data_IF_690001043596
#
_entry.id   IF_690001043596
#
_cell.length_a   1.000
_cell.length_b   1.000
_cell.length_c   1.000
_cell.angle_alpha   90.00
_cell.angle_beta   90.00
_cell.angle_gamma   90.00
#
_symmetry.space_group_name_H-M   'P 1'
#
loop_
_entity.id
_entity.type
_entity.pdbx_description
1 polymer ?
#
# COMPACT_ATOMS: atom_id res chain seq x y z
N UNK A 1 14.01 -0.93 -18.23
CA UNK A 1 14.17 -0.64 -19.79
C UNK A 1 15.15 -0.47 -20.45
N UNK A 2 15.46 -1.38 -21.80
CA UNK A 2 15.95 -2.06 -22.52
C UNK A 2 16.45 -1.04 -23.85
N UNK A 3 16.05 -0.24 -23.95
CA UNK A 3 15.80 0.65 -24.91
C UNK A 3 17.15 1.97 -25.17
N UNK A 4 18.07 1.63 -25.98
CA UNK A 4 19.05 3.25 -25.98
C UNK A 4 17.90 4.74 -25.87
N UNK A 5 16.98 4.79 -26.28
CA UNK A 5 16.45 5.90 -26.38
C UNK A 5 16.24 6.31 -24.73
N UNK A 6 16.21 5.51 -23.87
CA UNK A 6 16.05 5.27 -21.96
C UNK A 6 17.25 5.89 -21.34
N UNK A 7 18.27 5.76 -22.15
CA UNK A 7 19.95 6.12 -21.40
C UNK A 7 19.42 7.47 -20.52
N UNK A 8 20.07 8.13 -19.18
CA UNK A 8 19.88 9.10 -19.03
C UNK A 8 18.58 9.40 -18.23
N UNK A 9 17.41 8.49 -18.58
CA UNK A 9 16.14 8.81 -17.77
C UNK A 9 15.90 8.64 -16.22
N UNK A 10 15.32 9.38 -15.66
CA UNK A 10 14.90 9.70 -14.28
C UNK A 10 13.09 8.92 -13.87
N UNK A 11 13.61 8.33 -13.47
CA UNK A 11 11.59 7.45 -13.38
C UNK A 11 11.42 8.41 -11.81
N UNK A 12 10.57 8.62 -11.76
CA UNK A 12 9.51 8.31 -10.19
C UNK A 12 8.37 7.57 -10.22
N UNK A 13 8.59 6.79 -9.01
CA UNK A 13 7.18 5.69 -8.16
C UNK A 13 7.27 5.50 -6.91
N UNK A 14 6.58 4.72 -6.57
CA UNK A 14 6.58 3.97 -5.37
C UNK A 14 8.35 3.36 -4.36
N UNK A 15 8.57 3.96 -3.37
CA UNK A 15 9.36 3.23 -2.50
C UNK A 15 9.08 1.87 -2.19
N UNK A 16 9.92 0.63 -3.39
CA UNK A 16 9.68 -0.55 -2.59
C UNK A 16 10.21 -1.19 -1.83
N UNK A 17 10.99 -0.45 -0.78
CA UNK A 17 12.05 -1.05 0.05
C UNK A 17 11.60 -0.62 1.73
N UNK A 18 10.37 -1.38 1.54
CA UNK A 18 9.67 -1.90 2.62
C UNK A 18 10.16 -2.20 4.01
N UNK A 19 11.48 -3.44 4.25
CA UNK A 19 12.23 -3.39 4.82
C UNK A 19 11.22 -4.64 5.90
N UNK A 20 11.40 -4.10 6.83
CA UNK A 20 10.75 -5.10 7.80
C UNK A 20 9.66 -4.88 8.38
N UNK A 21 8.87 -3.85 7.85
CA UNK A 21 7.69 -3.58 8.19
C UNK A 21 6.59 -4.44 8.29
N UNK A 22 5.55 -4.29 8.95
CA UNK A 22 4.36 -5.41 8.69
C UNK A 22 3.11 -4.37 9.26
N UNK A 23 2.05 -5.12 7.94
CA UNK A 23 0.73 -4.61 8.21
C UNK A 23 0.17 -4.67 10.06
N UNK A 24 -0.22 -3.51 10.32
CA UNK A 24 -0.67 -3.19 11.58
C UNK A 24 -2.10 -4.49 11.93
N UNK A 25 -3.11 -4.82 11.02
CA UNK A 25 -4.41 -5.55 11.27
C UNK A 25 -3.81 -6.97 10.94
N UNK A 26 -3.07 -6.81 9.92
CA UNK A 26 -2.83 -8.71 9.41
C UNK A 26 -1.61 -8.98 9.89
N UNK A 27 -0.82 -8.01 10.99
CA UNK A 27 0.64 -8.65 10.85
C UNK A 27 1.64 -9.10 9.40
N UNK A 28 0.85 -8.66 8.52
CA UNK A 28 1.16 -9.34 7.50
C UNK A 28 3.20 -8.33 6.66
N UNK A 29 3.60 -9.13 6.32
CA UNK A 29 5.21 -8.44 5.55
C UNK A 29 5.05 -8.72 3.76
N UNK A 30 5.95 -7.54 3.70
CA UNK A 30 6.58 -7.67 2.29
C UNK A 30 6.54 -9.46 1.96
N UNK A 31 7.19 -9.79 2.62
CA UNK A 31 8.12 -11.29 2.08
C UNK A 31 6.80 -12.44 2.03
N UNK A 32 5.95 -11.79 3.12
CA UNK A 32 4.67 -12.67 2.83
C UNK A 32 3.56 -12.75 2.50
N UNK A 33 3.48 -11.70 1.82
CA UNK A 33 2.65 -11.32 0.76
C UNK A 33 3.11 -11.95 -0.57
N UNK A 34 4.37 -11.44 -1.01
CA UNK A 34 4.79 -12.29 -2.31
C UNK A 34 5.06 -14.08 -2.47
N UNK A 35 5.11 -13.87 -1.68
CA UNK A 35 5.30 -15.41 -1.30
C UNK A 35 3.41 -16.27 -1.61
N UNK A 36 2.64 -15.59 -0.66
CA UNK A 36 1.18 -15.92 -0.87
C UNK A 36 0.60 -15.64 -2.06
N UNK A 37 1.40 -14.71 -3.02
CA UNK A 37 0.29 -13.92 -4.30
C UNK A 37 1.25 -14.73 -5.17
N UNK A 38 2.47 -15.66 -4.97
CA UNK A 38 3.41 -16.69 -6.08
C UNK A 38 3.06 -18.22 -5.56
N UNK A 39 2.81 -18.43 -4.66
CA UNK A 39 1.77 -19.52 -3.76
C UNK A 39 0.33 -19.43 -4.91
N UNK A 40 -0.60 -18.68 -5.06
CA UNK A 40 -1.91 -18.60 -5.74
C UNK A 40 -1.51 -18.30 -6.85
N UNK A 41 -0.75 -17.71 -7.57
CA UNK A 41 -0.80 -17.11 -9.01
C UNK A 41 0.56 -17.66 -9.94
N UNK A 42 1.49 -18.26 -9.20
CA UNK A 42 2.91 -18.99 -10.11
C UNK A 42 3.61 -17.77 -10.14
N UNK A 43 3.44 -16.33 -9.70
CA UNK A 43 4.01 -15.04 -10.46
C UNK A 43 4.32 -14.26 -9.34
N UNK A 44 5.40 -13.09 -9.60
CA UNK A 44 5.08 -11.96 -8.57
C UNK A 44 3.91 -10.98 -9.25
N UNK A 45 3.04 -10.09 -8.22
CA UNK A 45 2.60 -8.57 -8.58
C UNK A 45 3.36 -7.83 -9.89
N UNK A 46 2.72 -7.56 -11.58
CA UNK A 46 3.27 -7.03 -12.34
C UNK A 46 3.55 -5.75 -11.63
N UNK A 47 2.73 -5.34 -11.35
CA UNK A 47 2.97 -3.30 -10.71
C UNK A 47 3.63 -3.25 -9.16
N UNK A 48 3.78 -2.29 -9.48
CA UNK A 48 4.65 -2.01 -7.92
C UNK A 48 3.66 -1.46 -6.85
N UNK A 49 2.72 -1.14 -7.11
CA UNK A 49 1.49 -0.77 -6.20
C UNK A 49 0.88 -2.10 -5.32
N UNK A 50 1.26 -2.97 -5.64
CA UNK A 50 0.40 -4.01 -4.82
C UNK A 50 0.35 -3.66 -3.51
N UNK A 51 1.75 -3.32 -2.29
CA UNK A 51 1.80 -3.38 -1.22
C UNK A 51 0.57 -1.64 -0.69
N UNK A 52 0.99 -1.22 -1.65
CA UNK A 52 0.11 0.74 -1.16
C UNK A 52 -1.67 -0.28 -1.42
N UNK A 53 -1.97 -0.97 -2.38
CA UNK A 53 -3.20 -1.45 -2.48
C UNK A 53 -3.85 -2.79 -1.06
N UNK A 54 -2.31 -3.14 -0.75
CA UNK A 54 -3.11 -4.16 0.37
C UNK A 54 -3.32 -3.46 1.66
N UNK A 55 -2.49 -2.59 2.24
CA UNK A 55 -2.45 -1.90 3.16
C UNK A 55 -4.15 -0.43 3.21
N UNK A 56 -3.95 -0.18 1.97
CA UNK A 56 -5.51 0.86 1.95
C UNK A 56 -6.42 -0.05 1.73
N UNK A 57 -6.52 -1.14 1.83
CA UNK A 57 -7.62 -2.12 1.66
C UNK A 57 -8.09 -2.78 3.18
N UNK A 58 -6.86 -3.03 3.88
CA UNK A 58 -7.00 -3.35 5.45
C UNK A 58 -7.39 -2.18 6.18
N UNK A 59 -6.80 -0.83 5.78
CA UNK A 59 -6.97 0.78 6.58
C UNK A 59 -9.06 0.54 6.14
N UNK A 60 -8.82 0.20 5.16
CA UNK A 60 -10.69 0.76 4.48
C UNK A 60 -11.39 -0.25 5.82
N UNK A 61 -11.20 -1.82 5.73
CA UNK A 61 -11.77 -2.46 6.45
C UNK A 61 -11.83 -2.52 7.85
N UNK A 62 -10.71 -2.12 8.47
CA UNK A 62 -10.71 -1.82 9.66
C UNK A 62 -11.74 -0.37 9.82
N UNK A 63 -11.48 0.30 9.46
CA UNK A 63 -12.73 1.43 8.94
C UNK A 63 -13.93 1.36 9.17
N UNK A 64 -14.69 0.24 8.05
CA UNK A 64 -15.62 -0.13 8.43
C UNK A 64 -16.30 -1.21 9.41
N UNK A 65 -15.30 -2.12 9.96
CA UNK A 65 -15.58 -2.71 11.48
C UNK A 65 -15.46 -2.11 12.22
N UNK A 66 -14.54 -0.67 12.74
CA UNK A 66 -15.30 0.12 13.49
C UNK A 66 -16.66 0.94 13.27
N UNK A 67 -16.78 0.89 12.41
CA UNK A 67 -18.08 1.74 12.02
C UNK A 67 -19.24 0.99 11.88
N UNK A 68 -19.17 -0.38 11.67
CA UNK A 68 -20.47 -0.86 11.49
C UNK A 68 -21.17 -1.58 12.86
N UNK A 69 -22.25 -1.88 12.90
CA UNK A 69 -23.37 -2.23 13.92
C UNK A 69 -24.50 -3.00 13.73
N UNK A 70 -25.04 -3.38 14.15
CA UNK A 70 -26.49 -4.70 14.29
C UNK A 70 -27.55 -3.03 14.41
N UNK A 71 -28.64 -3.32 13.67
CA UNK A 71 -29.50 -2.85 13.62
C UNK A 71 -31.05 -3.93 13.83
N UNK A 72 -31.60 -4.73 14.53
CA UNK A 72 -32.00 -5.58 14.29
C UNK A 72 -31.96 -6.49 13.53
N UNK A 73 -30.97 -7.03 13.75
CA UNK A 73 -30.58 -7.98 12.50
C UNK A 73 -29.99 -7.49 10.96
N UNK A 74 -30.15 -6.19 10.93
CA UNK A 74 -29.64 -5.65 10.05
C UNK A 74 -28.12 -5.05 10.04
N UNK A 75 -26.90 -5.26 9.19
CA UNK A 75 -26.09 -4.90 9.90
C UNK A 75 -26.01 -3.57 8.85
N UNK A 76 -25.76 -2.75 9.63
CA UNK A 76 -25.38 -1.27 9.03
C UNK A 76 -24.08 -0.62 8.65
N UNK A 77 -23.24 -0.15 8.14
CA UNK A 77 -22.34 0.24 7.54
C UNK A 77 -22.37 1.76 7.74
N UNK A 78 -21.55 2.89 9.00
CA UNK A 78 -21.73 3.96 8.94
C UNK A 78 -20.98 4.49 8.12
N UNK A 79 -21.51 5.46 6.66
CA UNK A 79 -20.35 5.72 6.28
C UNK A 79 -19.97 6.98 6.79
N UNK A 80 -20.76 7.65 7.74
CA UNK A 80 -20.19 8.85 8.67
C UNK A 80 -18.72 8.86 9.27
N UNK A 81 -19.17 7.47 9.66
CA UNK A 81 -18.42 7.20 10.77
C UNK A 81 -16.89 6.61 9.93
N UNK A 82 -17.46 5.44 9.29
CA UNK A 82 -16.15 5.30 8.64
C UNK A 82 -15.01 6.62 7.34
N UNK A 83 -15.27 7.93 7.03
CA UNK A 83 -14.75 8.94 6.72
C UNK A 83 -14.46 9.69 8.56
N UNK A 84 -15.03 9.65 9.11
CA UNK A 84 -14.46 10.40 10.31
C UNK A 84 -13.00 9.30 11.39
N UNK A 85 -13.44 7.58 11.06
CA UNK A 85 -12.42 6.82 11.33
C UNK A 85 -11.15 7.29 10.63
N UNK A 86 -10.79 7.27 9.36
CA UNK A 86 -10.37 7.77 8.39
C UNK A 86 -9.21 9.07 8.69
N UNK A 87 -10.37 10.06 8.79
CA UNK A 87 -9.69 11.11 9.38
C UNK A 87 -8.75 11.46 10.26
N UNK A 88 -8.89 10.78 11.23
CA UNK A 88 -8.22 10.47 12.33
C UNK A 88 -7.16 9.43 12.66
N UNK A 89 -6.63 8.73 11.21
CA UNK A 89 -5.72 8.36 11.42
C UNK A 89 -4.35 8.54 11.32
N UNK A 90 -3.83 8.22 12.43
CA UNK A 90 -1.88 8.92 12.84
C UNK A 90 -1.52 7.99 13.06
N UNK A 91 -0.10 7.85 11.84
CA UNK A 91 1.22 6.76 12.14
C UNK A 91 0.46 5.35 12.15
N UNK A 92 -0.70 4.96 11.28
CA UNK A 92 -0.78 3.59 11.18
C UNK A 92 0.43 2.73 10.41
N UNK A 93 1.11 1.77 11.24
CA UNK A 93 1.50 0.77 10.24
C UNK A 93 1.16 0.08 9.18
N UNK A 94 1.74 0.41 8.21
CA UNK A 94 1.62 -0.80 6.92
C UNK A 94 2.67 -1.31 6.45
N UNK A 95 2.46 -2.03 5.77
CA UNK A 95 3.65 -2.15 5.12
C UNK A 95 4.74 -1.31 4.02
N UNK A 96 4.02 0.03 3.86
CA UNK A 96 4.44 0.82 2.95
C UNK A 96 5.11 1.71 4.02
N UNK A 97 4.94 1.37 5.12
CA UNK A 97 5.38 2.36 6.39
C UNK A 97 4.33 2.92 7.26
N UNK A 98 4.40 3.77 7.82
CA UNK A 98 3.64 4.29 8.74
C UNK A 98 2.78 5.71 7.50
N UNK A 99 1.81 5.60 7.77
CA UNK A 99 0.84 5.95 6.85
C UNK A 99 -0.18 7.28 7.84
N UNK A 100 -0.61 8.30 7.69
CA UNK A 100 -1.50 9.24 8.72
C UNK A 100 -2.58 9.33 7.11
N UNK A 101 -3.56 10.44 7.70
CA UNK A 101 -5.00 11.03 6.98
C UNK A 101 -4.61 12.05 7.12
N UNK A 102 -5.25 12.93 6.07
CA UNK A 102 -5.46 14.79 6.31
C UNK A 102 -6.87 14.92 6.41
N UNK A 103 -7.03 16.06 6.64
CA UNK A 103 -8.44 16.35 6.54
C UNK A 103 -9.30 16.96 5.29
N UNK A 104 -8.71 16.31 3.83
CA UNK A 104 -8.42 16.54 2.76
C UNK A 104 -9.01 15.15 2.36
N UNK A 105 -8.54 14.00 3.26
CA UNK A 105 -8.46 12.80 2.80
C UNK A 105 -7.38 11.65 1.86
N UNK A 106 -6.23 13.04 1.84
CA UNK A 106 -4.96 12.51 1.64
C UNK A 106 -4.60 11.61 2.67
N UNK A 107 -4.18 9.96 2.26
CA UNK A 107 -3.59 8.85 3.14
C UNK A 107 -2.49 8.26 2.61
N UNK A 108 -1.27 7.76 3.45
CA UNK A 108 -0.17 6.98 2.84
C UNK A 108 1.01 7.75 3.39
N UNK A 109 2.46 6.88 3.31
CA UNK A 109 3.59 7.15 4.53
C UNK A 109 4.33 8.42 3.42
N UNK A 110 3.89 8.57 2.12
CA UNK A 110 4.66 9.95 1.07
C UNK A 110 5.87 9.61 1.18
N UNK A 111 5.95 8.18 0.63
CA UNK A 111 7.81 8.00 0.06
C UNK A 111 7.79 7.86 -1.38
N UNK A 112 8.21 8.81 -1.64
CA UNK A 112 8.45 8.26 -3.49
C UNK A 112 9.70 8.64 -3.58
N UNK A 113 10.24 7.18 -5.05
CA UNK A 113 12.04 7.40 -5.13
C UNK A 113 12.14 7.73 -6.52
N UNK A 114 13.00 7.89 -6.83
CA UNK A 114 13.70 8.47 -7.88
C UNK A 114 14.56 7.14 -8.61
N UNK A 115 14.52 7.04 -9.88
CA UNK A 115 15.25 5.67 -9.88
C UNK A 115 15.87 6.31 -11.28
N UNK A 116 17.09 6.52 -11.48
CA UNK A 116 18.12 6.70 -12.88
C UNK A 116 18.86 5.86 -13.38
N UNK A 117 17.93 5.76 -14.46
CA UNK A 117 18.58 5.02 -15.74
C UNK A 117 19.80 5.11 -16.55
N UNK A 118 20.74 5.18 -16.20
CA UNK A 118 22.67 5.90 -16.40
C UNK A 118 22.77 4.67 -17.47
N UNK A 119 22.54 3.13 -17.38
CA UNK A 119 22.90 2.76 -18.69
C UNK A 119 21.41 1.40 -18.96
N UNK A 120 21.06 1.57 -20.63
CA UNK A 120 20.43 0.97 -21.15
C UNK A 120 20.29 -1.09 -20.90
N UNK A 121 21.80 -1.21 -20.80
CA UNK A 121 22.16 -2.66 -20.50
C UNK A 121 21.85 -3.39 -19.31
N UNK A 122 22.01 -2.13 -18.10
CA UNK A 122 21.39 -2.34 -16.68
C UNK A 122 20.25 -2.72 -16.35
N UNK A 123 20.18 -4.18 -16.26
CA UNK A 123 18.98 -5.22 -15.89
C UNK A 123 18.35 -5.22 -14.91
N UNK A 124 19.35 -4.75 -13.63
CA UNK A 124 19.35 -5.03 -11.98
C UNK A 124 18.45 -4.10 -11.65
N UNK A 125 17.47 -5.30 -10.90
CA UNK A 125 16.69 -5.01 -9.83
C UNK A 125 17.36 -5.10 -8.61
#
# INVERSE_FOLDING_TARGET
MAIPETEGMYFSGPDIRYGSNANQSTGQTADGFLAAYNDEWGEDPAAPFWAHSYDATTLLLDAIAAASYDDGGTLVIDRAGVREYLAGVTDYAGIIGLMSCDAFGDCGSQKITVIGHPDPRDFGF
#
